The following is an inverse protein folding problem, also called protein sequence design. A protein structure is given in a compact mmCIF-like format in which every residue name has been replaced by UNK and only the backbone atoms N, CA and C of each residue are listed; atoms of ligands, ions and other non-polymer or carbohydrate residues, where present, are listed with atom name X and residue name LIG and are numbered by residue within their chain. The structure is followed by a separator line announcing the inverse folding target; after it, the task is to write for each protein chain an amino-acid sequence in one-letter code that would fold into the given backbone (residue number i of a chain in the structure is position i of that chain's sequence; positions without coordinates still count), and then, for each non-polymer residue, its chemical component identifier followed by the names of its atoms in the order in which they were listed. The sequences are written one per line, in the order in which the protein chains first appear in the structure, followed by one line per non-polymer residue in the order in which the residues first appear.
data_IF_603835721327
#
_entry.id   IF_603835721327
#
_cell.length_a   1.000
_cell.length_b   1.000
_cell.length_c   1.000
_cell.angle_alpha   90.00
_cell.angle_beta   90.00
_cell.angle_gamma   90.00
#
_symmetry.space_group_name_H-M   'P 1'
#
loop_
_entity.id
_entity.type
_entity.pdbx_description
1 polymer ?
#
# COMPACT_ATOMS: atom_id res chain seq x y z
N UNK A 1 -32.38 49.04 -10.00
CA UNK A 1 -31.45 48.14 -9.48
C UNK A 1 -31.25 47.07 -10.00
N UNK A 2 -30.64 46.85 -11.27
CA UNK A 2 -30.03 45.46 -11.47
C UNK A 2 -29.53 45.04 -10.35
N UNK A 3 -30.06 43.49 -9.87
CA UNK A 3 -28.88 42.99 -9.07
C UNK A 3 -28.40 41.67 -10.09
N UNK A 4 -27.13 42.17 -10.30
CA UNK A 4 -26.62 40.70 -11.01
C UNK A 4 -26.63 39.83 -10.54
N UNK A 5 -26.82 38.71 -10.83
CA UNK A 5 -27.05 37.16 -10.54
C UNK A 5 -25.91 36.88 -10.62
N UNK A 6 -25.09 36.67 -9.86
CA UNK A 6 -23.32 36.20 -9.36
C UNK A 6 -23.61 35.16 -10.32
N UNK A 7 -22.85 34.53 -11.13
CA UNK A 7 -22.66 33.09 -11.75
C UNK A 7 -22.57 32.04 -10.63
N UNK A 8 -22.94 31.04 -10.90
CA UNK A 8 -23.43 29.67 -9.55
C UNK A 8 -21.95 29.61 -9.72
N UNK A 9 -21.01 29.85 -10.52
CA UNK A 9 -19.48 29.16 -10.08
C UNK A 9 -18.54 29.85 -9.27
N UNK A 10 -18.98 31.15 -9.23
CA UNK A 10 -18.44 32.55 -8.41
C UNK A 10 -18.93 32.74 -7.01
N UNK A 11 -20.04 31.96 -6.70
CA UNK A 11 -21.09 32.07 -5.93
C UNK A 11 -20.61 30.63 -4.66
N UNK A 12 -19.91 29.48 -5.87
CA UNK A 12 -19.68 28.50 -5.06
C UNK A 12 -17.73 28.65 -4.95
N UNK A 13 -17.18 29.40 -5.45
CA UNK A 13 -15.99 29.74 -5.32
C UNK A 13 -15.77 30.95 -3.89
N UNK A 14 -16.62 31.75 -4.05
CA UNK A 14 -16.96 32.75 -3.12
C UNK A 14 -16.73 31.99 -1.34
N UNK A 15 -18.26 30.97 -1.32
CA UNK A 15 -18.39 30.06 -0.26
C UNK A 15 -17.45 29.06 0.04
N UNK A 16 -16.43 28.94 -0.59
CA UNK A 16 -15.26 27.91 -0.32
C UNK A 16 -14.58 29.04 0.35
N UNK A 17 -13.59 30.28 -0.56
CA UNK A 17 -12.83 31.09 0.50
C UNK A 17 -13.47 31.79 1.64
N UNK A 18 -14.49 31.50 1.89
CA UNK A 18 -15.17 32.45 3.40
C UNK A 18 -14.74 32.01 4.36
N UNK A 19 -14.07 31.15 4.33
CA UNK A 19 -13.24 30.18 5.73
C UNK A 19 -13.84 29.34 6.32
N UNK A 20 -15.40 29.19 6.13
CA UNK A 20 -16.38 28.76 7.21
C UNK A 20 -16.32 27.12 6.62
N UNK A 21 -15.39 26.39 6.46
CA UNK A 21 -14.99 24.99 6.38
C UNK A 21 -15.67 24.14 7.73
N UNK A 22 -16.51 23.07 7.28
CA UNK A 22 -16.60 21.98 8.33
C UNK A 22 -15.57 20.95 8.69
N UNK A 23 -14.74 20.96 7.24
CA UNK A 23 -14.12 20.11 7.32
C UNK A 23 -12.14 21.30 7.32
N UNK A 24 -10.90 20.87 8.30
CA UNK A 24 -10.20 21.30 8.01
C UNK A 24 -8.77 21.14 7.53
N UNK A 25 -8.93 19.85 7.41
CA UNK A 25 -8.04 18.58 6.94
C UNK A 25 -8.70 17.63 5.99
N UNK A 26 -9.26 17.95 4.70
CA UNK A 26 -9.83 16.93 4.09
C UNK A 26 -8.79 15.65 3.57
N UNK A 27 -7.26 15.61 3.39
CA UNK A 27 -6.50 15.49 3.01
C UNK A 27 -6.18 13.83 4.22
N UNK A 28 -6.69 13.81 5.45
CA UNK A 28 -6.71 12.73 6.55
C UNK A 28 -7.93 12.06 6.73
N UNK A 29 -9.27 12.57 5.98
CA UNK A 29 -10.61 11.88 5.62
C UNK A 29 -9.95 10.74 3.82
N UNK A 30 -9.09 11.25 3.35
CA UNK A 30 -8.62 9.96 2.27
C UNK A 30 -8.27 8.74 2.77
N UNK A 31 -8.07 7.37 1.86
CA UNK A 31 -7.79 6.01 2.43
C UNK A 31 -6.35 6.18 2.38
N UNK A 32 -5.45 6.73 1.40
CA UNK A 32 -4.44 7.17 0.88
C UNK A 32 -3.50 7.35 2.05
N UNK A 33 -4.29 8.30 3.24
CA UNK A 33 -3.74 9.49 3.85
C UNK A 33 -3.13 7.74 5.09
N UNK A 34 -2.03 8.40 4.89
CA UNK A 34 -0.61 7.41 6.33
C UNK A 34 -0.76 8.27 7.70
N UNK A 35 -1.18 7.48 8.67
CA UNK A 35 -1.58 7.99 9.69
C UNK A 35 -0.23 7.80 10.88
N UNK A 36 -0.05 9.04 11.37
CA UNK A 36 1.19 8.42 12.44
C UNK A 36 1.14 7.16 13.27
N UNK A 37 0.02 7.12 13.77
CA UNK A 37 0.11 5.71 14.50
C UNK A 37 -1.35 4.99 13.81
N UNK A 38 -0.97 3.56 13.22
CA UNK A 38 -1.76 2.88 12.77
C UNK A 38 -2.42 1.62 13.97
N UNK A 39 -3.61 2.27 14.26
CA UNK A 39 -4.62 1.74 15.33
C UNK A 39 -4.71 0.43 15.18
N UNK A 40 -4.79 -0.66 16.10
CA UNK A 40 -5.62 -1.85 16.27
C UNK A 40 -4.60 -2.82 14.83
N UNK A 41 -3.69 -2.37 15.16
CA UNK A 41 -2.40 -3.71 14.04
C UNK A 41 -1.48 -3.60 15.06
N UNK A 42 -1.00 -3.75 16.56
CA UNK A 42 0.07 -3.53 16.59
C UNK A 42 0.92 -5.38 16.64
N UNK A 43 0.18 -6.37 16.83
CA UNK A 43 0.47 -7.14 16.64
C UNK A 43 0.88 -7.92 15.26
N UNK A 44 0.29 -7.30 14.13
CA UNK A 44 0.96 -7.61 12.82
C UNK A 44 1.98 -6.77 12.43
N UNK A 45 2.26 -5.54 13.02
CA UNK A 45 3.56 -4.42 13.07
C UNK A 45 4.77 -5.09 13.64
N UNK A 46 4.47 -5.96 14.73
CA UNK A 46 5.65 -6.69 15.48
C UNK A 46 5.75 -7.69 14.77
N UNK A 47 4.86 -8.54 14.43
CA UNK A 47 5.48 -9.75 13.60
C UNK A 47 6.29 -9.70 12.38
N UNK A 48 5.55 -8.47 11.55
CA UNK A 48 5.95 -8.04 10.36
C UNK A 48 7.33 -7.25 10.52
N UNK A 49 7.85 -6.42 11.23
CA UNK A 49 9.02 -6.06 11.88
C UNK A 49 9.90 -7.69 12.53
N UNK A 50 10.03 -8.38 13.06
CA UNK A 50 10.04 -9.28 13.89
C UNK A 50 11.44 -10.20 12.56
N UNK A 51 9.93 -10.32 11.37
CA UNK A 51 10.41 -11.30 10.21
C UNK A 51 11.51 -10.10 9.63
N UNK A 52 11.67 -8.91 9.24
CA UNK A 52 12.95 -8.19 8.80
C UNK A 52 13.97 -7.96 9.50
N UNK A 53 13.82 -8.24 11.11
CA UNK A 53 15.13 -7.94 11.70
C UNK A 53 15.88 -8.32 11.45
N UNK A 54 16.06 -10.27 10.67
CA UNK A 54 16.92 -10.27 10.06
C UNK A 54 18.13 -9.98 9.17
N UNK A 55 17.64 -8.98 8.50
CA UNK A 55 18.09 -8.36 7.18
C UNK A 55 19.48 -7.40 7.65
N UNK A 56 18.85 -6.47 8.90
CA UNK A 56 19.38 -5.46 9.47
C UNK A 56 21.02 -5.78 10.41
N UNK A 57 20.69 -7.71 10.41
CA UNK A 57 22.11 -8.35 11.18
C UNK A 57 22.37 -8.61 9.85
N UNK A 58 22.84 -8.28 8.53
CA UNK A 58 22.70 -9.05 7.12
C UNK A 58 22.39 -10.51 7.15
N UNK A 59 21.36 -10.52 7.81
CA UNK A 59 21.20 -12.45 7.46
C UNK A 59 19.96 -12.09 6.46
N UNK A 60 19.76 -13.30 5.54
CA UNK A 60 18.59 -13.64 5.08
C UNK A 60 17.55 -13.67 5.77
N UNK A 61 16.01 -13.09 5.69
CA UNK A 61 15.04 -13.11 6.20
C UNK A 61 14.32 -14.26 5.51
N UNK A 62 13.44 -15.29 6.25
CA UNK A 62 12.55 -15.89 5.65
C UNK A 62 11.20 -15.22 4.86
N UNK A 63 10.79 -15.62 3.60
CA UNK A 63 9.74 -15.41 2.58
C UNK A 63 8.74 -14.90 3.66
N UNK A 64 7.46 -13.62 3.22
CA UNK A 64 6.73 -13.74 3.71
C UNK A 64 5.14 -13.47 3.16
N UNK A 65 4.19 -14.15 3.45
CA UNK A 65 2.88 -13.79 2.86
C UNK A 65 1.93 -13.20 3.87
N UNK A 66 1.53 -12.17 3.64
CA UNK A 66 0.33 -11.17 4.52
C UNK A 66 -0.95 -11.49 4.01
N UNK A 67 -2.07 -12.23 4.46
CA UNK A 67 -3.22 -11.95 4.02
C UNK A 67 -4.49 -11.24 4.58
N UNK A 68 -5.53 -11.04 3.82
CA UNK A 68 -6.31 -10.49 4.26
C UNK A 68 -7.30 -9.90 3.35
N UNK A 69 -8.87 -9.42 4.03
CA UNK A 69 -10.17 -8.77 3.09
C UNK A 69 -8.87 -7.53 2.92
N UNK A 70 -9.76 -6.43 1.82
CA UNK A 70 -9.40 -5.60 1.53
C UNK A 70 -9.86 -4.82 2.92
N UNK A 71 -9.49 -3.44 2.50
CA UNK A 71 -9.69 -2.18 4.22
C UNK A 71 -9.26 -3.00 5.15
N UNK A 72 -8.25 -4.41 5.60
CA UNK A 72 -7.72 -5.01 6.64
C UNK A 72 -6.93 -4.01 7.12
N UNK A 73 -6.36 -2.97 6.54
CA UNK A 73 -4.74 -2.53 6.90
C UNK A 73 -3.35 -2.82 6.53
N UNK A 74 -3.03 -3.78 5.75
CA UNK A 74 -2.34 -4.79 4.95
C UNK A 74 -0.76 -3.82 4.45
N UNK A 75 -1.56 -2.98 3.58
CA UNK A 75 -1.19 -2.42 2.43
C UNK A 75 -0.18 -0.80 3.28
N UNK A 76 -1.18 -0.77 4.22
CA UNK A 76 -0.89 0.60 5.19
C UNK A 76 0.32 -0.22 6.40
N UNK A 77 -0.01 -0.60 6.57
CA UNK A 77 0.94 -1.85 7.72
C UNK A 77 2.86 -1.58 7.35
N UNK A 78 2.10 -2.49 6.24
CA UNK A 78 3.24 -3.03 5.35
C UNK A 78 4.19 -2.01 4.44
N UNK A 79 3.53 -0.31 4.18
CA UNK A 79 3.92 0.45 3.76
C UNK A 79 5.29 1.35 5.21
N UNK A 80 4.11 1.35 6.42
CA UNK A 80 4.63 2.14 7.20
C UNK A 80 5.86 1.36 7.94
N UNK A 81 5.97 0.00 7.83
CA UNK A 81 7.37 -0.97 8.66
C UNK A 81 8.42 -0.91 7.67
N UNK A 82 8.10 -0.53 6.40
CA UNK A 82 9.34 -0.74 5.54
C UNK A 82 9.97 0.72 5.68
N UNK A 83 9.00 1.92 5.22
CA UNK A 83 9.43 2.90 5.52
C UNK A 83 10.16 3.57 6.95
N UNK A 84 9.93 2.75 8.11
CA UNK A 84 10.94 2.68 9.25
C UNK A 84 12.39 2.07 9.04
N UNK A 85 12.15 0.71 8.23
CA UNK A 85 12.99 -0.17 7.80
C UNK A 85 14.07 0.80 6.94
N UNK A 86 13.55 1.23 6.10
CA UNK A 86 14.38 2.34 5.05
C UNK A 86 15.19 2.97 5.84
N UNK A 87 14.35 3.95 6.65
CA UNK A 87 15.02 4.98 7.37
C UNK A 87 16.32 4.23 8.10
N UNK A 88 16.54 3.47 8.61
CA UNK A 88 17.24 2.67 9.48
C UNK A 88 18.35 1.75 8.81
N UNK A 89 18.42 1.54 7.50
CA UNK A 89 19.10 1.14 6.35
C UNK A 89 20.00 2.35 5.67
N UNK A 90 19.34 3.64 5.91
CA UNK A 90 20.25 4.55 4.87
C UNK A 90 20.71 5.23 6.52
N UNK A 91 20.72 5.13 7.93
CA UNK A 91 21.11 5.76 9.05
C UNK A 91 22.34 4.70 9.27
N UNK A 92 21.98 2.86 9.01
CA UNK A 92 23.24 2.39 9.10
C UNK A 92 23.97 2.14 8.38
N UNK A 93 23.76 2.28 7.01
CA UNK A 93 24.65 2.47 5.42
C UNK A 93 24.49 0.37 5.37
N UNK A 94 23.19 0.10 5.84
CA UNK A 94 23.59 -1.32 5.07
C UNK A 94 23.12 -1.74 4.17
N UNK A 95 23.64 -2.47 3.38
CA UNK A 95 23.60 -2.74 1.80
C UNK A 95 22.03 -4.03 1.79
N UNK A 96 21.34 -3.03 2.06
CA UNK A 96 19.96 -3.49 1.84
C UNK A 96 18.84 -2.61 0.95
N UNK A 97 18.08 -3.49 -0.22
CA UNK A 97 17.28 -2.68 -0.53
C UNK A 97 16.14 -2.92 -0.59
N UNK A 98 14.45 -2.02 -0.57
CA UNK A 98 13.21 -2.25 -0.99
C UNK A 98 13.07 -1.96 -2.12
N UNK A 99 12.18 -3.13 -2.95
CA UNK A 99 11.86 -2.67 -3.72
C UNK A 99 10.31 -3.09 -3.67
N UNK A 100 8.70 -2.39 -3.80
CA UNK A 100 7.78 -2.65 -3.88
C UNK A 100 6.97 -2.07 -5.26
N UNK A 101 6.40 -2.79 -5.53
CA UNK A 101 5.16 -2.77 -6.38
C UNK A 101 3.66 -3.64 -6.41
N UNK A 102 2.88 -3.08 -7.31
CA UNK A 102 0.86 -3.55 -7.21
C UNK A 102 1.45 -4.32 -8.37
N UNK A 103 1.02 -5.83 -8.07
CA UNK A 103 0.71 -6.44 -9.25
C UNK A 103 -0.71 -6.44 -10.24
N UNK A 104 -1.26 -5.59 -9.60
CA UNK A 104 -2.42 -5.15 -10.51
C UNK A 104 -2.38 -3.65 -10.95
N UNK A 105 -1.52 -3.04 -11.14
CA UNK A 105 -0.62 -1.81 -12.00
C UNK A 105 0.11 -2.60 -12.59
N UNK A 106 1.26 -3.43 -12.61
CA UNK A 106 1.89 -3.50 -13.85
C UNK A 106 1.16 -5.17 -14.49
N UNK A 107 0.53 -4.73 -15.95
CA UNK A 107 -0.33 -5.51 -16.45
C UNK A 107 0.28 -6.49 -16.69
N UNK A 108 1.89 -6.52 -16.48
CA UNK A 108 2.55 -7.73 -17.70
C UNK A 108 3.83 -8.08 -16.15
N UNK A 109 4.11 -9.47 -16.55
CA UNK A 109 5.28 -10.07 -15.71
C UNK A 109 6.43 -9.17 -16.15
N UNK A 110 7.02 -8.58 -17.48
CA UNK A 110 7.69 -8.13 -17.53
C UNK A 110 7.99 -6.69 -16.75
N UNK A 111 6.75 -5.85 -16.93
CA UNK A 111 6.63 -4.74 -15.89
C UNK A 111 6.99 -4.50 -14.76
N UNK A 112 6.39 -5.59 -14.07
CA UNK A 112 6.96 -5.72 -12.85
C UNK A 112 8.22 -6.39 -12.87
N UNK A 113 8.73 -7.26 -13.22
CA UNK A 113 10.34 -7.35 -12.99
C UNK A 113 11.12 -6.16 -13.33
N UNK A 114 11.19 -5.48 -14.38
CA UNK A 114 12.01 -4.00 -14.53
C UNK A 114 11.65 -3.25 -13.63
N UNK A 115 10.07 -2.89 -12.90
CA UNK A 115 10.27 -2.41 -11.75
C UNK A 115 10.77 -2.22 -10.64
N UNK A 116 10.99 -3.60 -10.53
CA UNK A 116 11.85 -4.24 -9.32
C UNK A 116 13.81 -3.94 -9.80
N UNK A 117 13.83 -3.93 -10.66
CA UNK A 117 15.12 -4.56 -11.70
C UNK A 117 15.60 -2.35 -11.25
N UNK A 118 14.32 -1.99 -11.42
CA UNK A 118 14.72 -0.23 -11.51
C UNK A 118 15.19 0.65 -10.26
N UNK A 119 14.15 -0.02 -8.88
CA UNK A 119 14.27 0.10 -7.67
C UNK A 119 15.74 -0.36 -6.86
N UNK A 120 16.50 -1.40 -7.65
CA UNK A 120 17.32 -1.91 -7.45
C UNK A 120 18.56 -0.75 -8.07
N UNK A 121 18.19 -0.10 -8.98
CA UNK A 121 19.65 0.52 -9.55
C UNK A 121 20.03 0.17 -11.07
N UNK A 122 18.96 -0.90 -11.82
CA UNK A 122 19.27 -1.24 -13.07
C UNK A 122 18.86 0.49 -13.85
N UNK A 123 19.70 0.85 -15.04
CA UNK A 123 19.14 1.67 -15.58
C UNK A 123 18.12 1.51 -16.22
N UNK A 124 17.29 2.72 -16.62
CA UNK A 124 16.43 2.61 -17.99
C UNK A 124 17.21 3.19 -19.50
N UNK A 125 18.30 3.62 -19.41
CA UNK A 125 19.53 3.96 -19.92
C UNK A 125 20.23 3.06 -20.97
N UNK A 126 21.22 3.05 -21.84
CA UNK A 126 22.33 2.20 -22.19
C UNK A 126 23.37 2.98 -21.18
N UNK A 127 23.79 1.60 -20.23
CA UNK A 127 25.21 1.98 -19.90
C UNK A 127 26.17 1.66 -20.32
N UNK A 128 27.74 1.50 -20.13
CA UNK A 128 28.72 0.68 -20.59
C UNK A 128 28.75 -0.97 -20.15
N UNK A 129 28.18 -0.64 -18.96
CA UNK A 129 27.57 -2.19 -18.37
C UNK A 129 26.50 -2.98 -18.88
N UNK A 130 26.78 -3.27 -19.85
CA UNK A 130 25.30 -3.55 -20.86
C UNK A 130 24.21 -4.65 -19.40
N UNK A 131 24.50 -5.51 -18.50
CA UNK A 131 24.07 -6.41 -17.53
C UNK A 131 23.27 -5.10 -16.10
N UNK A 132 23.79 -3.96 -16.55
CA UNK A 132 23.00 -2.20 -16.00
C UNK A 132 22.06 -1.82 -16.14
N UNK A 133 21.80 -2.18 -18.07
CA UNK A 133 21.24 -1.40 -18.54
C UNK A 133 19.55 -2.44 -18.60
N UNK A 134 18.84 -1.56 -18.04
CA UNK A 134 17.22 -2.34 -18.49
C UNK A 134 16.17 -1.78 -19.21
N UNK A 135 15.85 -2.32 -20.12
CA UNK A 135 15.04 -1.26 -21.39
C UNK A 135 13.71 -1.45 -20.79
N UNK A 136 12.77 -0.99 -21.09
CA UNK A 136 11.59 -1.10 -21.07
C UNK A 136 10.69 -1.99 -21.74
N UNK A 137 11.42 -2.89 -22.97
CA UNK A 137 10.35 -3.79 -23.40
C UNK A 137 12.35 -4.58 -23.98
N UNK A 138 11.79 -5.78 -25.22
CA UNK A 138 12.52 -6.14 -25.44
C UNK A 138 13.97 -7.33 -25.38
N UNK A 139 13.89 -7.41 -23.99
CA UNK A 139 14.60 -8.51 -23.23
C UNK A 139 13.64 -9.64 -23.05
N UNK A 140 13.75 -10.80 -22.65
CA UNK A 140 13.30 -12.10 -22.30
C UNK A 140 13.26 -11.86 -20.71
N UNK A 141 11.84 -12.42 -20.23
CA UNK A 141 11.60 -12.25 -18.54
C UNK A 141 12.76 -12.98 -17.66
N UNK A 142 13.35 -14.01 -18.36
CA UNK A 142 14.61 -14.89 -17.99
C UNK A 142 15.97 -14.03 -17.95
N UNK A 143 15.81 -13.31 -19.36
CA UNK A 143 17.23 -11.97 -19.09
C UNK A 143 16.84 -11.01 -18.47
N UNK A 144 15.64 -10.12 -17.99
CA UNK A 144 15.47 -8.97 -16.93
C UNK A 144 15.52 -9.75 -15.41
N UNK A 145 15.59 -11.18 -15.11
CA UNK A 145 15.31 -11.97 -14.02
C UNK A 145 17.10 -11.70 -13.96
N UNK A 146 17.86 -12.37 -14.56
CA UNK A 146 19.37 -12.45 -14.74
C UNK A 146 19.57 -10.99 -14.35
N UNK A 147 19.93 -9.76 -14.71
CA UNK A 147 20.17 -8.55 -14.77
C UNK A 147 19.54 -8.03 -13.08
N UNK A 148 18.51 -8.95 -12.68
CA UNK A 148 18.08 -8.24 -10.94
C UNK A 148 19.15 -9.46 -10.40
N UNK A 149 19.50 -10.28 -10.47
CA UNK A 149 20.18 -11.35 -9.96
C UNK A 149 21.87 -10.30 -10.30
N UNK A 150 22.38 -10.21 -11.16
CA UNK A 150 23.48 -9.60 -10.86
C UNK A 150 23.73 -8.61 -10.25
N UNK A 151 22.63 -7.73 -10.30
CA UNK A 151 23.18 -6.27 -9.05
C UNK A 151 23.03 -6.62 -8.07
N UNK A 152 22.16 -7.62 -7.33
CA UNK A 152 22.46 -8.20 -6.45
C UNK A 152 23.82 -8.45 -5.52
N UNK A 153 24.16 -9.42 -6.72
CA UNK A 153 25.71 -9.60 -6.42
C UNK A 153 26.64 -8.93 -6.40
N UNK A 154 26.25 -8.11 -7.83
CA UNK A 154 27.52 -6.87 -7.85
C UNK A 154 27.42 -6.25 -6.66
N UNK A 155 26.61 -5.68 -5.73
CA UNK A 155 26.82 -5.20 -4.70
C UNK A 155 26.40 -5.32 -3.30
N UNK A 156 26.31 -6.94 -3.62
CA UNK A 156 25.97 -8.01 -2.54
C UNK A 156 24.85 -7.54 -1.35
N UNK A 157 24.00 -6.79 -1.97
CA UNK A 157 22.82 -6.41 -1.56
C UNK A 157 21.53 -7.43 -1.22
N UNK A 158 21.19 -7.11 -0.02
CA UNK A 158 19.90 -8.18 0.66
C UNK A 158 18.65 -7.61 -0.36
N UNK A 159 18.11 -8.00 -1.13
CA UNK A 159 16.78 -7.52 -1.35
C UNK A 159 15.75 -7.95 -0.98
N UNK A 160 14.82 -7.14 -0.92
CA UNK A 160 13.62 -7.64 -0.43
C UNK A 160 12.43 -7.11 -1.50
N UNK A 161 11.67 -7.96 -1.90
CA UNK A 161 10.62 -7.44 -2.97
C UNK A 161 9.14 -7.72 -2.13
N UNK A 162 8.54 -6.57 -2.33
CA UNK A 162 7.32 -6.45 -2.24
C UNK A 162 6.11 -6.15 -3.18
N UNK A 163 5.53 -7.74 -3.38
CA UNK A 163 4.48 -7.77 -4.47
C UNK A 163 3.29 -7.28 -3.90
N UNK A 164 2.22 -6.16 -3.48
CA UNK A 164 1.17 -6.01 -3.24
C UNK A 164 0.10 -6.64 -4.76
N UNK A 165 -1.24 -7.55 -3.59
CA UNK A 165 -1.81 -8.04 -4.82
C UNK A 165 -1.22 -9.34 -5.48
N UNK A 166 -0.50 -10.15 -4.83
CA UNK A 166 -0.02 -10.98 -5.43
C UNK A 166 -0.82 -11.96 -5.85
N UNK A 167 -2.11 -12.20 -5.77
CA UNK A 167 -3.08 -13.25 -6.40
C UNK A 167 -2.98 -12.75 -7.60
N UNK A 168 -2.95 -11.39 -8.06
CA UNK A 168 -2.94 -10.70 -9.69
C UNK A 168 -1.81 -11.50 -10.72
N UNK A 169 -0.60 -11.62 -9.72
CA UNK A 169 0.54 -12.36 -9.93
C UNK A 169 0.10 -13.80 -11.08
N UNK A 170 -0.28 -14.67 -9.84
CA UNK A 170 -0.94 -15.99 -9.99
C UNK A 170 -1.40 -15.83 -11.54
N UNK A 171 -2.69 -14.82 -11.59
CA UNK A 171 -3.16 -14.99 -12.69
C UNK A 171 -2.39 -14.74 -13.82
N UNK A 172 -1.67 -13.57 -13.57
CA UNK A 172 -0.92 -13.63 -15.05
C UNK A 172 0.43 -14.51 -15.40
N UNK A 173 0.47 -15.62 -14.26
CA UNK A 173 1.32 -16.48 -14.28
C UNK A 173 0.64 -17.77 -15.32
N UNK A 174 -0.33 -17.63 -14.46
CA UNK A 174 -1.93 -19.15 -14.90
C UNK A 174 -1.69 -18.38 -16.97
N UNK A 175 -2.08 -17.25 -16.68
CA UNK A 175 -1.93 -16.69 -18.38
C UNK A 175 -1.24 -16.86 -19.47
N UNK A 176 0.42 -16.84 -19.15
CA UNK A 176 1.68 -16.83 -19.65
C UNK A 176 2.37 -18.04 -19.97
N UNK A 177 1.92 -18.76 -18.97
CA UNK A 177 2.49 -20.05 -18.38
C UNK A 177 4.07 -19.73 -18.03
N UNK A 178 4.32 -18.60 -17.81
CA UNK A 178 6.05 -18.19 -16.80
C UNK A 178 5.40 -17.81 -15.39
N UNK A 179 6.23 -19.16 -14.86
CA UNK A 179 6.37 -18.84 -13.63
C UNK A 179 7.80 -17.65 -12.77
N UNK A 180 7.02 -17.01 -13.04
CA UNK A 180 7.95 -15.86 -12.52
C UNK A 180 8.62 -16.05 -10.86
N UNK A 181 7.27 -16.10 -10.02
CA UNK A 181 7.02 -16.61 -8.92
C UNK A 181 7.93 -18.18 -8.39
N UNK A 182 8.18 -18.96 -9.23
CA UNK A 182 9.13 -19.76 -8.51
C UNK A 182 10.39 -19.59 -9.23
N UNK A 183 11.08 -18.29 -9.70
CA UNK A 183 12.32 -17.81 -10.26
C UNK A 183 12.73 -17.29 -8.84
N UNK A 184 11.86 -16.21 -8.17
CA UNK A 184 11.78 -15.31 -7.36
C UNK A 184 12.23 -16.12 -5.73
N UNK A 185 11.40 -17.38 -5.61
CA UNK A 185 11.70 -17.99 -4.35
C UNK A 185 12.55 -19.48 -4.53
N UNK A 186 13.42 -19.20 -5.46
CA UNK A 186 14.24 -20.25 -5.91
C UNK A 186 15.57 -18.81 -6.46
N UNK A 187 15.46 -18.03 -6.47
CA UNK A 187 16.56 -16.80 -6.39
C UNK A 187 17.90 -17.08 -5.81
N UNK A 188 17.32 -17.45 -4.41
CA UNK A 188 19.06 -17.33 -3.44
C UNK A 188 19.78 -19.39 -3.77
N UNK A 189 19.37 -19.96 -4.33
CA UNK A 189 20.05 -20.81 -5.23
C UNK A 189 21.16 -21.01 -6.07
N UNK A 190 20.64 -19.26 -6.43
CA UNK A 190 21.37 -19.04 -7.48
C UNK A 190 22.46 -17.88 -7.20
N UNK A 191 22.28 -17.24 -6.58
CA UNK A 191 22.95 -16.20 -5.73
C UNK A 191 24.52 -16.74 -4.80
N UNK A 192 25.54 -16.04 -5.56
CA UNK A 192 26.61 -16.22 -4.49
C UNK A 192 26.96 -15.75 -3.93
N UNK A 193 26.58 -14.06 -3.57
CA UNK A 193 26.51 -13.53 -2.61
C UNK A 193 24.94 -12.31 -2.64
N UNK A 194 24.85 -11.74 -1.25
CA UNK A 194 23.75 -10.98 -1.37
C UNK A 194 22.23 -11.75 -0.92
N UNK A 195 21.20 -11.30 -0.98
CA UNK A 195 19.96 -12.46 -0.92
C UNK A 195 18.66 -11.77 -1.82
N UNK A 196 17.75 -12.56 -1.94
CA UNK A 196 16.59 -12.00 -2.42
C UNK A 196 15.24 -12.70 -1.52
N UNK A 197 14.16 -11.46 -0.58
CA UNK A 197 13.24 -12.40 0.35
C UNK A 197 12.36 -11.74 -0.17
N UNK A 198 10.82 -12.34 -0.57
CA UNK A 198 9.92 -11.89 -0.90
C UNK A 198 8.60 -11.71 -0.13
N UNK A 199 8.19 -10.44 0.30
CA UNK A 199 6.91 -10.19 0.93
C UNK A 199 5.58 -10.27 -0.36
N UNK A 200 4.72 -11.17 0.33
CA UNK A 200 3.31 -11.04 -0.81
C UNK A 200 2.25 -10.87 -0.25
N UNK A 201 1.88 -10.10 -0.14
CA UNK A 201 0.55 -9.42 0.15
C UNK A 201 -0.78 -9.70 -0.60
N UNK A 202 -1.56 -10.57 -0.45
CA UNK A 202 -3.06 -10.91 -0.91
C UNK A 202 -4.28 -10.66 -0.22
N UNK A 203 -5.53 -10.78 -1.18
CA UNK A 203 -6.40 -10.28 -0.57
C UNK A 203 -7.18 -11.63 -0.58
N UNK A 204 -6.38 -12.67 -1.50
CA UNK A 204 -7.15 -14.15 -1.27
C UNK A 204 -6.92 -14.93 -0.19
N UNK A 205 -7.16 -15.63 1.08
CA UNK A 205 -7.00 -16.55 1.79
C UNK A 205 -6.66 -17.89 0.85
N UNK A 206 -7.19 -18.22 -0.24
CA UNK A 206 -6.86 -19.28 -0.99
C UNK A 206 -5.61 -19.33 -2.13
N UNK A 207 -5.27 -18.04 -1.95
CA UNK A 207 -4.16 -18.06 -2.83
C UNK A 207 -3.17 -18.88 -2.83
N UNK A 208 -3.31 -19.52 -1.92
CA UNK A 208 -1.28 -20.69 -2.40
C UNK A 208 -2.18 -21.82 -2.90
N UNK A 209 -3.66 -22.09 -2.62
CA UNK A 209 -4.25 -23.03 -3.07
C UNK A 209 -4.24 -23.10 -4.75
N UNK A 210 -3.82 -22.03 -5.50
CA UNK A 210 -3.70 -21.89 -7.02
C UNK A 210 -2.37 -21.46 -7.43
N UNK A 211 -1.26 -21.96 -6.69
CA UNK A 211 0.16 -21.89 -7.00
C UNK A 211 0.61 -23.25 -7.23
N UNK A 212 1.64 -23.15 -8.00
CA UNK A 212 2.33 -24.49 -8.78
C UNK A 212 2.50 -25.50 -6.99
N UNK A 213 2.59 -26.69 -6.82
CA UNK A 213 3.36 -27.17 -5.73
C UNK A 213 4.82 -26.81 -5.80
N UNK A 214 5.49 -27.13 -6.39
CA UNK A 214 7.21 -26.07 -6.84
C UNK A 214 7.08 -24.89 -5.87
N UNK A 215 6.35 -23.98 -6.01
CA UNK A 215 6.49 -22.87 -5.59
C UNK A 215 6.05 -23.16 -4.38
N UNK A 216 4.99 -23.69 -3.51
CA UNK A 216 4.76 -23.75 -2.48
C UNK A 216 5.73 -23.93 -1.57
N UNK A 217 6.54 -25.07 -2.45
CA UNK A 217 7.81 -26.15 -1.76
C UNK A 217 8.83 -25.01 -1.57
N UNK A 218 9.46 -23.99 -2.33
CA UNK A 218 10.48 -23.06 -2.39
C UNK A 218 10.09 -22.17 -1.41
N UNK A 219 8.72 -21.79 -1.05
CA UNK A 219 8.27 -20.25 -0.37
C UNK A 219 8.93 -20.57 0.58
N UNK A 220 8.85 -21.50 1.88
CA UNK A 220 9.41 -21.20 3.21
C UNK A 220 8.72 -20.39 3.83
N UNK A 221 7.88 -19.56 3.71
CA UNK A 221 7.14 -18.59 4.27
C UNK A 221 6.83 -18.37 6.14
N UNK A 222 6.69 -17.15 6.47
CA UNK A 222 5.88 -17.23 7.42
C UNK A 222 4.51 -16.29 7.05
N UNK A 223 3.94 -16.65 7.74
CA UNK A 223 2.17 -15.73 7.38
C UNK A 223 1.73 -14.93 8.17
N UNK A 224 1.18 -13.88 7.88
CA UNK A 224 0.39 -12.77 8.99
C UNK A 224 -0.91 -12.56 7.88
N UNK A 225 -1.64 -12.88 9.42
CA UNK A 225 -3.00 -12.39 8.91
C UNK A 225 -3.75 -11.43 9.48
N UNK A 226 -4.26 -10.80 8.23
CA UNK A 226 -5.04 -9.74 8.86
C UNK A 226 -6.30 -9.44 9.21
N UNK A 227 -7.40 -9.66 10.15
CA UNK A 227 -8.50 -9.99 10.35
C UNK A 227 -9.35 -9.14 9.98
N UNK A 228 -10.88 -8.69 10.16
CA UNK A 228 -11.58 -7.60 10.14
C UNK A 228 -11.54 -6.99 11.00
N UNK A 229 -11.51 -5.24 10.64
CA UNK A 229 -11.93 -4.94 11.97
C UNK A 229 -13.45 -5.16 12.75
N UNK A 230 -13.32 -5.13 14.04
CA UNK A 230 -14.69 -4.93 14.40
C UNK A 230 -15.14 -3.27 14.40
N UNK A 231 -16.73 -3.66 15.25
CA UNK A 231 -17.11 -2.17 15.28
C UNK A 231 -16.55 -0.68 16.34
N UNK A 232 -15.95 -1.06 17.41
CA UNK A 232 -14.94 -0.97 18.24
C UNK A 232 -13.74 -0.19 17.81
N UNK A 233 -13.33 -1.18 16.91
CA UNK A 233 -12.08 -0.68 16.29
C UNK A 233 -12.25 -0.06 15.35
N UNK A 234 -12.97 0.23 14.52
CA UNK A 234 -13.43 1.55 13.71
C UNK A 234 -13.77 2.01 13.70
N UNK A 235 -14.91 2.32 15.21
CA UNK A 235 -15.08 3.98 15.79
C UNK A 235 -13.60 4.31 16.46
N UNK A 236 -12.67 3.88 16.63
CA UNK A 236 -11.35 3.90 17.78
C UNK A 236 -11.20 4.84 15.94
N UNK A 237 -10.68 4.37 14.88
CA UNK A 237 -10.21 4.20 13.78
C UNK A 237 -11.23 6.16 13.35
N UNK A 238 -12.07 5.88 13.42
CA UNK A 238 -12.62 7.22 12.90
C UNK A 238 -12.63 8.28 13.49
N UNK A 239 -12.60 7.90 15.26
CA UNK A 239 -12.88 9.05 16.35
C UNK A 239 -11.27 9.78 15.94
N UNK A 240 -9.98 9.09 15.53
CA UNK A 240 -8.55 9.82 15.36
C UNK A 240 -8.82 10.66 13.97
N UNK A 241 -9.23 10.26 13.24
CA UNK A 241 -9.70 11.07 12.05
C UNK A 241 -10.48 11.92 12.10
N UNK A 242 -11.36 11.96 12.86
CA UNK A 242 -12.53 13.43 13.63
C UNK A 242 -11.48 14.29 14.09
N UNK A 243 -10.80 13.84 14.47
CA UNK A 243 -9.64 15.00 15.79
C UNK A 243 -8.97 15.69 14.97
N UNK A 244 -8.31 15.28 13.37
CA UNK A 244 -7.42 15.65 12.73
C UNK A 244 -8.24 16.65 11.57
N UNK A 245 -9.77 15.85 10.82
CA UNK A 245 -10.19 16.87 10.28
C UNK A 245 -11.06 17.14 10.51
N UNK A 246 -11.81 17.73 11.53
CA UNK A 246 -12.72 18.48 11.95
C UNK A 246 -12.46 19.13 13.03
N UNK A 247 -13.23 20.56 13.22
CA UNK A 247 -12.98 21.22 14.26
C UNK A 247 -13.94 20.52 15.65
N UNK A 248 -13.61 20.53 16.86
CA UNK A 248 -14.27 20.42 17.43
C UNK A 248 -16.23 20.17 17.82
N UNK A 249 -16.93 19.48 18.29
CA UNK A 249 -18.04 19.14 17.75
C UNK A 249 -18.88 19.33 16.16
N UNK A 250 -17.98 19.47 15.50
CA UNK A 250 -18.73 19.10 13.82
C UNK A 250 -19.25 18.08 13.86
N UNK A 251 -18.53 16.23 14.31
CA UNK A 251 -19.54 15.74 13.93
C UNK A 251 -19.98 15.03 15.04
N UNK A 252 -20.99 14.75 15.76
CA UNK A 252 -21.70 13.86 16.59
C UNK A 252 -21.10 12.57 16.65
N UNK A 253 -21.56 12.05 17.95
CA UNK A 253 -21.21 10.29 18.49
C UNK A 253 -22.23 9.85 17.72
N UNK A 254 -23.83 10.35 17.70
CA UNK A 254 -25.07 9.85 16.91
C UNK A 254 -24.19 9.63 15.45
N UNK A 255 -23.61 10.27 14.53
CA UNK A 255 -22.98 10.30 13.23
C UNK A 255 -21.73 9.40 13.18
N UNK A 256 -21.04 8.99 14.23
CA UNK A 256 -19.69 8.55 14.41
C UNK A 256 -20.59 7.24 14.68
N UNK A 257 -21.02 7.26 15.54
CA UNK A 257 -21.73 5.22 16.01
C UNK A 257 -22.29 4.90 14.84
N UNK A 258 -23.20 5.84 13.79
CA UNK A 258 -23.39 5.40 12.69
C UNK A 258 -23.04 5.14 11.15
N UNK A 259 -22.17 5.57 11.26
CA UNK A 259 -20.50 5.45 10.05
C UNK A 259 -20.12 4.26 10.64
N UNK A 260 -19.80 3.78 11.97
CA UNK A 260 -18.73 2.46 12.26
C UNK A 260 -20.15 1.39 12.40
N UNK A 261 -21.11 1.55 12.74
CA UNK A 261 -21.92 -0.01 12.92
C UNK A 261 -22.27 -0.46 11.32
N UNK A 262 -22.24 0.91 10.18
CA UNK A 262 -22.51 0.30 9.01
C UNK A 262 -21.41 0.06 8.20
N UNK A 263 -20.20 0.61 8.64
CA UNK A 263 -18.69 -0.43 7.75
C UNK A 263 -19.14 -1.76 8.38
N UNK A 264 -19.07 -1.88 10.25
CA UNK A 264 -18.79 -3.16 10.49
C UNK A 264 -19.53 -3.90 10.05
N UNK A 265 -20.98 -3.72 9.90
CA UNK A 265 -21.75 -4.68 9.60
C UNK A 265 -21.50 -5.26 8.30
N UNK A 266 -21.01 -4.15 7.02
CA UNK A 266 -20.77 -4.75 5.59
C UNK A 266 -19.65 -5.74 5.80
N UNK A 267 -18.51 -5.23 6.17
CA UNK A 267 -17.37 -6.02 5.74
C UNK A 267 -16.22 -6.02 6.71
N UNK A 268 -16.73 -5.24 7.87
CA UNK A 268 -14.98 -4.73 8.54
C UNK A 268 -14.05 -3.83 8.21
N UNK A 269 -14.49 -3.42 7.25
CA UNK A 269 -13.49 -2.61 6.33
C UNK A 269 -13.56 -0.99 6.38
N UNK A 270 -12.08 -0.39 6.81
CA UNK A 270 -12.07 1.06 7.43
C UNK A 270 -12.17 1.79 6.49
N UNK A 271 -11.33 1.83 4.89
CA UNK A 271 -11.16 2.26 3.55
C UNK A 271 -13.07 3.07 3.46
N UNK A 272 -13.94 1.77 3.60
CA UNK A 272 -15.52 2.08 3.52
C UNK A 272 -16.41 3.08 4.98
N UNK A 273 -15.55 2.83 5.84
CA UNK A 273 -15.77 3.40 7.32
C UNK A 273 -15.79 5.06 7.01
N UNK A 274 -14.17 5.17 6.16
CA UNK A 274 -13.52 6.43 6.36
C UNK A 274 -14.20 7.33 5.02
N UNK A 275 -14.41 6.40 4.20
CA UNK A 275 -14.94 7.29 2.84
C UNK A 275 -16.37 7.66 3.26
N UNK A 276 -17.19 6.36 3.96
CA UNK A 276 -18.73 7.02 4.31
C UNK A 276 -18.72 8.24 4.99
N UNK A 277 -17.62 8.41 6.07
CA UNK A 277 -17.40 9.81 7.02
C UNK A 277 -17.37 11.05 5.86
N UNK A 278 -16.37 11.29 5.09
CA UNK A 278 -16.04 11.82 4.31
C UNK A 278 -17.29 12.41 3.10
N UNK A 279 -17.44 11.42 2.40
CA UNK A 279 -18.84 11.36 1.74
C UNK A 279 -20.12 12.58 2.51
N UNK A 280 -20.43 11.59 3.90
CA UNK A 280 -21.39 12.60 5.02
C UNK A 280 -21.06 14.12 5.00
N UNK A 281 -19.80 13.93 5.06
CA UNK A 281 -19.36 15.53 5.89
C UNK A 281 -19.10 16.16 4.20
N UNK A 282 -19.05 15.67 3.75
CA UNK A 282 -18.66 17.01 2.06
C UNK A 282 -20.30 17.23 2.28
N UNK A 283 -21.60 16.55 1.94
CA UNK A 283 -23.05 16.63 1.32
C UNK A 283 -23.42 17.37 2.42
N UNK A 284 -22.43 17.50 3.91
CA UNK A 284 -23.09 18.16 5.14
C UNK A 284 -22.72 19.86 4.67
N UNK A 285 -21.74 20.07 4.39
CA UNK A 285 -20.57 21.30 4.42
C UNK A 285 -21.79 22.14 2.70
N UNK A 286 -21.60 21.05 2.31
CA UNK A 286 -22.62 21.67 1.23
C UNK A 286 -24.41 22.36 0.98
N UNK A 287 -24.66 21.43 2.26
CA UNK A 287 -25.87 22.04 3.01
C UNK A 287 -25.57 23.31 3.44
N UNK A 288 -25.05 23.51 4.55
CA UNK A 288 -24.36 24.60 5.31
C UNK A 288 -24.07 25.81 4.52
N UNK A 289 -23.13 25.22 3.11
CA UNK A 289 -22.82 26.52 2.55
C UNK A 289 -24.04 27.67 1.75
N UNK A 290 -24.94 26.18 1.43
CA UNK A 290 -26.41 26.38 0.58
C UNK A 290 -27.30 27.67 1.42
N UNK A 291 -27.59 27.08 2.72
CA UNK A 291 -28.07 27.53 3.91
C UNK A 291 -27.52 29.18 3.82
N UNK A 292 -26.34 29.30 4.05
CA UNK A 292 -25.21 30.83 4.16
C UNK A 292 -25.65 31.74 3.28
N UNK A 293 -25.75 31.16 2.33
CA UNK A 293 -25.85 31.77 0.48
C UNK A 293 -27.49 32.38 0.44
N UNK A 294 -28.32 31.54 1.14
CA UNK A 294 -29.46 32.19 0.79
C UNK A 294 -30.30 32.97 2.24
N UNK A 295 -29.33 32.93 3.45
CA UNK A 295 -29.77 33.88 4.36
C UNK A 295 -29.11 35.30 4.25
N UNK A 296 -27.85 35.44 3.51
CA UNK A 296 -27.32 36.49 2.57
C UNK A 296 -27.80 37.44 1.45
N UNK A 297 -29.44 36.98 0.78
CA UNK A 297 -29.80 37.39 -0.37
C UNK A 297 -30.69 38.23 0.40
#
# INVERSE_FOLDING_TARGET
MSTMVKDPVDRLLDAAQSGKTLIKNRDVLHFTHMPELILHRDPEQEKLTQSLLPILMNSRPSNLLVYGKPGTGKTLVIKKVLSKVQKRVEEGSFPIKLAYTNAKQETTLYGLLVSFGRQLGLSGQKTNDEKMWLPGTGLSISEVFNRILYIIEKHEVNAVFVIDEIDYLAELIQKTGKDVLYQITRANERLDSGSLTLIGVSNDLTFKERLDPRVISSLSEEEVIFTNYDLEQIKHILKARIQTAFSEGVVSDAALNLCSAMAARESGDARRAIDLLRVAAEIAAEIVAEYFLQQNR
#
